data_IF_501876228375
#
_entry.id   IF_501876228375
#
_cell.length_a   1.000
_cell.length_b   1.000
_cell.length_c   1.000
_cell.angle_alpha   90.00
_cell.angle_beta   90.00
_cell.angle_gamma   90.00
#
_symmetry.space_group_name_H-M   'P 1'
#
loop_
_entity.id
_entity.type
_entity.pdbx_description
1 polymer ?
#
# COMPACT_ATOMS: atom_id res chain seq x y z
N UNK A 1 86.75 21.17 127.53
CA UNK A 1 87.64 22.17 126.91
C UNK A 1 89.24 21.49 126.96
N UNK A 2 89.97 21.17 125.68
CA UNK A 2 90.95 21.03 125.27
C UNK A 2 91.71 22.65 125.36
N UNK A 3 93.31 22.24 126.06
CA UNK A 3 94.11 23.26 126.03
C UNK A 3 94.43 23.41 124.68
N UNK A 4 94.11 24.44 124.22
CA UNK A 4 94.87 24.39 122.65
C UNK A 4 96.31 24.81 122.51
N UNK A 5 97.10 23.73 122.31
CA UNK A 5 99.10 24.03 122.76
C UNK A 5 99.53 24.56 121.51
N UNK A 6 100.15 25.85 121.11
CA UNK A 6 100.30 26.24 119.79
C UNK A 6 101.32 25.13 119.42
N UNK A 7 100.86 25.03 118.11
CA UNK A 7 101.69 23.78 117.59
C UNK A 7 103.30 24.39 117.22
N UNK A 8 103.59 25.56 117.28
CA UNK A 8 104.53 26.44 117.38
C UNK A 8 105.17 27.23 118.80
N UNK A 9 106.07 26.98 119.16
CA UNK A 9 106.74 27.78 120.24
C UNK A 9 107.02 29.40 119.84
N UNK A 10 106.71 30.37 120.91
CA UNK A 10 107.39 31.88 120.51
C UNK A 10 108.49 32.08 119.84
N UNK A 11 108.88 32.71 119.08
CA UNK A 11 110.58 33.17 118.92
C UNK A 11 111.11 33.33 120.41
N UNK A 12 112.38 33.10 120.64
CA UNK A 12 113.26 33.25 121.62
C UNK A 12 113.61 34.51 122.08
N UNK A 13 113.24 35.49 121.19
CA UNK A 13 113.64 37.24 121.61
C UNK A 13 112.45 37.19 121.89
N UNK A 14 111.20 36.93 121.92
CA UNK A 14 110.08 37.29 122.66
C UNK A 14 109.43 36.23 123.63
N UNK A 15 110.08 35.27 123.90
CA UNK A 15 110.25 34.58 125.52
C UNK A 15 110.73 35.66 126.17
N UNK A 16 112.09 35.68 125.83
CA UNK A 16 113.13 36.54 126.61
C UNK A 16 112.81 38.22 127.23
N UNK A 17 111.85 38.75 126.56
CA UNK A 17 111.73 40.64 127.09
C UNK A 17 110.73 39.86 128.02
N UNK A 18 110.73 41.22 128.99
CA UNK A 18 110.09 41.84 130.05
C UNK A 18 108.50 41.71 129.67
N UNK A 19 107.91 41.29 131.01
CA UNK A 19 106.28 41.25 130.85
C UNK A 19 105.85 42.71 130.49
N UNK A 20 106.46 43.94 131.19
CA UNK A 20 106.19 45.45 130.88
C UNK A 20 106.20 45.52 129.35
N UNK A 21 107.31 44.87 128.77
CA UNK A 21 107.57 45.45 127.06
C UNK A 21 106.46 44.71 125.98
N UNK A 22 105.71 43.37 126.57
CA UNK A 22 104.72 42.52 126.03
C UNK A 22 103.35 43.24 125.91
N UNK A 23 103.22 44.09 126.92
CA UNK A 23 102.00 44.86 126.99
C UNK A 23 101.72 46.20 126.56
N UNK A 24 101.17 47.00 125.60
CA UNK A 24 100.81 48.35 125.68
C UNK A 24 100.60 49.40 127.19
N UNK A 25 101.54 49.94 127.64
CA UNK A 25 101.36 51.16 128.17
C UNK A 25 100.43 51.71 128.87
N UNK A 26 99.78 51.99 127.32
CA UNK A 26 98.38 53.06 127.68
C UNK A 26 97.06 52.67 127.60
N UNK A 27 97.01 50.96 127.32
CA UNK A 27 96.03 49.84 127.31
C UNK A 27 95.91 48.09 127.73
N UNK A 28 96.80 48.09 128.51
CA UNK A 28 96.79 47.01 129.44
C UNK A 28 97.07 45.85 128.29
N UNK A 29 96.47 45.44 127.08
CA UNK A 29 96.63 44.42 126.44
C UNK A 29 97.99 44.47 125.68
N UNK A 30 98.27 43.04 125.66
CA UNK A 30 99.13 42.32 125.37
C UNK A 30 99.49 42.75 123.78
N UNK A 31 100.88 42.55 123.33
CA UNK A 31 100.75 42.54 121.60
C UNK A 31 100.50 41.30 120.67
N UNK A 32 101.23 40.65 121.69
CA UNK A 32 100.43 38.92 121.43
C UNK A 32 99.42 38.71 120.72
N UNK A 33 98.63 38.82 121.86
CA UNK A 33 97.21 38.74 122.49
C UNK A 33 96.70 39.52 121.24
N UNK A 34 96.96 40.84 120.16
CA UNK A 34 96.28 41.87 119.54
C UNK A 34 97.26 40.97 118.14
N UNK A 35 97.48 40.34 118.27
CA UNK A 35 98.31 39.87 117.14
C UNK A 35 97.63 38.46 116.71
N UNK A 36 97.04 37.94 117.75
CA UNK A 36 96.17 36.85 117.85
C UNK A 36 94.93 37.41 117.57
N UNK A 37 94.10 38.26 117.77
CA UNK A 37 93.03 38.33 117.12
C UNK A 37 93.01 39.32 115.68
N UNK A 38 94.50 39.79 115.28
CA UNK A 38 94.05 40.26 113.82
C UNK A 38 94.17 39.08 112.73
N UNK A 39 94.85 38.15 113.38
CA UNK A 39 95.16 36.81 112.48
C UNK A 39 93.76 36.09 112.58
N UNK A 40 92.85 35.86 113.72
CA UNK A 40 91.95 35.96 113.84
C UNK A 40 90.53 36.66 113.16
N UNK A 41 90.83 37.84 113.08
CA UNK A 41 89.90 38.58 112.16
C UNK A 41 90.09 38.13 110.70
N UNK A 42 91.69 38.54 109.92
CA UNK A 42 91.73 37.74 109.00
C UNK A 42 91.28 36.55 108.23
N UNK A 43 91.25 35.30 109.20
CA UNK A 43 90.54 34.15 109.13
C UNK A 43 89.06 34.47 108.99
N UNK A 44 88.48 34.74 109.77
CA UNK A 44 86.86 35.25 109.59
C UNK A 44 86.63 36.03 108.03
N UNK A 45 87.37 37.02 107.91
CA UNK A 45 87.48 37.66 106.14
C UNK A 45 87.54 36.84 105.46
N UNK A 46 88.91 35.39 105.51
CA UNK A 46 88.75 34.58 104.72
C UNK A 46 87.81 33.81 104.59
N UNK A 47 86.79 33.29 105.65
CA UNK A 47 85.84 32.23 105.85
C UNK A 47 84.59 33.02 105.13
N UNK A 48 84.68 34.30 105.71
CA UNK A 48 83.73 35.20 104.85
C UNK A 48 83.73 35.14 103.48
N UNK A 49 84.73 35.36 102.93
CA UNK A 49 84.89 35.20 101.18
C UNK A 49 84.34 34.09 100.90
N UNK A 50 84.70 32.77 101.30
CA UNK A 50 84.50 31.68 101.12
C UNK A 50 82.86 31.23 101.23
N UNK A 51 82.62 31.89 102.41
CA UNK A 51 80.89 31.27 102.40
C UNK A 51 79.94 32.26 101.12
N UNK A 52 80.30 33.70 100.91
CA UNK A 52 79.90 34.29 100.10
C UNK A 52 79.76 33.47 98.56
N UNK A 53 80.80 32.70 98.57
CA UNK A 53 81.49 31.87 97.12
C UNK A 53 80.85 30.59 97.25
N UNK A 54 80.68 29.77 98.23
CA UNK A 54 79.85 28.56 98.43
C UNK A 54 78.48 28.97 98.28
N UNK A 55 78.00 30.57 99.02
CA UNK A 55 76.52 30.70 98.74
C UNK A 55 75.77 31.33 97.45
N UNK A 56 76.75 31.72 96.66
CA UNK A 56 76.53 32.12 95.60
C UNK A 56 76.50 31.22 94.41
N UNK A 57 77.26 30.09 94.92
CA UNK A 57 77.60 28.60 94.51
C UNK A 57 75.83 27.36 94.09
N UNK A 58 75.91 27.47 94.97
CA UNK A 58 74.08 27.00 95.40
C UNK A 58 72.62 27.70 94.86
N UNK A 59 73.79 29.00 94.85
CA UNK A 59 72.19 30.01 94.08
C UNK A 59 72.43 29.61 92.63
N UNK A 60 73.93 29.50 91.35
CA UNK A 60 73.84 29.03 90.26
C UNK A 60 73.17 27.49 90.21
N UNK A 61 73.82 26.97 91.31
CA UNK A 61 73.30 25.16 91.24
C UNK A 61 71.44 25.03 91.27
N UNK A 62 70.60 25.91 91.79
CA UNK A 62 69.45 25.92 92.08
C UNK A 62 69.18 26.13 90.74
N UNK A 63 69.37 27.39 90.24
CA UNK A 63 68.96 28.23 88.66
C UNK A 63 69.17 27.24 87.74
N UNK A 64 70.60 26.72 87.94
CA UNK A 64 70.79 25.28 86.82
C UNK A 64 69.60 24.17 86.49
N UNK A 65 69.27 23.47 87.58
CA UNK A 65 68.47 22.83 88.57
C UNK A 65 67.03 23.20 87.96
N UNK A 66 66.80 24.31 88.36
CA UNK A 66 65.12 25.07 87.84
C UNK A 66 64.83 24.97 85.81
N UNK A 67 66.27 25.34 85.36
CA UNK A 67 66.14 25.50 84.11
C UNK A 67 66.46 24.19 83.20
N UNK A 68 67.19 22.99 83.97
CA UNK A 68 66.53 21.60 82.97
C UNK A 68 65.20 21.00 83.71
N UNK A 69 64.76 21.34 84.64
CA UNK A 69 63.43 21.51 85.22
C UNK A 69 62.24 21.15 83.80
N UNK A 70 62.79 23.10 83.47
CA UNK A 70 61.66 23.58 82.44
C UNK A 70 61.75 23.13 81.57
N UNK A 71 63.62 22.79 80.60
CA UNK A 71 64.26 22.15 79.18
C UNK A 71 62.61 20.68 79.61
N UNK A 72 63.58 19.84 80.60
CA UNK A 72 62.66 18.94 80.53
C UNK A 72 61.41 18.47 80.07
N UNK A 73 60.51 19.59 80.46
CA UNK A 73 59.16 19.97 80.49
C UNK A 73 58.74 19.85 78.76
N UNK A 74 59.72 21.23 78.73
CA UNK A 74 59.69 21.36 77.35
C UNK A 74 59.90 20.23 76.11
N UNK A 75 60.51 19.41 76.54
CA UNK A 75 60.97 18.47 75.54
C UNK A 75 59.83 17.02 75.84
N UNK A 76 59.46 16.94 76.73
CA UNK A 76 57.92 16.00 76.84
C UNK A 76 56.61 15.78 76.67
N UNK A 77 56.56 18.08 76.50
CA UNK A 77 55.58 18.54 75.35
C UNK A 77 55.74 18.24 73.72
N UNK A 78 56.91 18.75 73.40
CA UNK A 78 57.25 18.39 72.41
C UNK A 78 57.35 17.43 71.43
N UNK A 79 57.37 16.16 72.46
CA UNK A 79 57.43 14.90 71.96
C UNK A 79 56.05 14.19 71.90
N UNK A 80 54.82 15.07 72.85
CA UNK A 80 53.79 14.91 72.80
C UNK A 80 52.99 15.16 71.59
N UNK A 81 53.54 16.57 71.41
CA UNK A 81 53.25 17.53 70.07
C UNK A 81 53.48 16.46 68.71
N UNK A 82 54.77 16.08 68.65
CA UNK A 82 55.25 15.11 67.64
C UNK A 82 54.15 13.76 67.27
N UNK A 83 54.27 12.98 68.40
CA UNK A 83 53.30 11.96 68.61
C UNK A 83 52.11 12.21 67.89
N UNK A 84 51.79 13.51 68.60
CA UNK A 84 49.87 13.64 67.92
C UNK A 84 49.90 14.10 66.61
N UNK A 85 51.19 15.15 65.83
CA UNK A 85 51.65 15.46 64.26
C UNK A 85 51.42 14.03 63.68
N UNK A 86 52.27 12.84 64.23
CA UNK A 86 52.60 11.93 63.87
C UNK A 86 50.97 11.04 62.67
N UNK A 87 50.43 10.65 63.74
CA UNK A 87 49.06 10.04 63.97
C UNK A 87 47.91 10.91 63.08
N UNK A 88 48.15 12.47 62.95
CA UNK A 88 47.33 13.06 61.78
C UNK A 88 48.03 13.02 60.39
N UNK A 89 48.83 12.73 61.00
CA UNK A 89 49.73 12.39 59.12
C UNK A 89 49.32 10.96 58.90
N UNK A 90 49.30 10.37 59.78
CA UNK A 90 49.28 8.97 59.43
C UNK A 90 47.71 8.82 58.60
N UNK A 91 46.15 9.36 59.65
CA UNK A 91 44.95 9.38 59.11
C UNK A 91 44.76 10.23 57.95
N UNK A 92 45.36 11.48 57.66
CA UNK A 92 45.62 12.03 56.45
C UNK A 92 45.86 11.72 55.26
N UNK A 93 46.57 9.89 55.32
CA UNK A 93 46.91 9.35 54.57
C UNK A 93 46.69 8.44 54.19
N UNK A 94 45.87 7.75 55.03
CA UNK A 94 45.33 7.15 54.78
C UNK A 94 43.47 7.32 54.42
N UNK A 95 43.14 8.75 54.50
CA UNK A 95 42.00 9.34 53.71
C UNK A 95 42.47 9.60 52.17
N UNK A 96 43.52 10.10 52.24
CA UNK A 96 44.16 10.06 50.41
C UNK A 96 44.35 9.21 50.00
N UNK A 97 44.61 8.15 50.32
CA UNK A 97 44.84 6.82 50.08
C UNK A 97 43.09 6.61 49.48
N UNK A 98 42.15 6.39 50.15
CA UNK A 98 40.64 6.33 50.30
C UNK A 98 40.50 6.63 48.98
N UNK A 99 40.73 8.67 49.15
CA UNK A 99 40.34 8.82 47.88
C UNK A 99 40.52 9.07 46.73
N UNK A 100 42.04 8.23 46.48
CA UNK A 100 42.97 8.01 45.45
C UNK A 100 41.97 7.04 44.63
N UNK A 101 41.51 5.94 45.26
CA UNK A 101 40.93 4.36 45.01
C UNK A 101 39.22 4.89 44.81
N UNK A 102 39.00 5.55 45.17
CA UNK A 102 37.73 5.99 45.04
C UNK A 102 37.55 6.79 43.76
N UNK A 103 38.97 7.97 43.69
CA UNK A 103 38.50 8.32 41.93
C UNK A 103 39.21 7.32 40.96
N UNK A 104 40.15 6.37 40.97
CA UNK A 104 40.06 5.49 39.97
C UNK A 104 39.17 4.49 40.05
N UNK A 105 38.46 4.63 41.30
CA UNK A 105 37.01 3.60 41.00
C UNK A 105 36.60 4.56 39.81
N UNK A 106 35.43 5.78 39.83
CA UNK A 106 34.68 6.72 39.42
C UNK A 106 35.43 7.00 38.15
N UNK A 107 36.59 6.84 37.77
CA UNK A 107 37.37 6.93 36.72
C UNK A 107 36.89 5.69 35.34
N UNK A 108 37.03 4.39 35.81
CA UNK A 108 36.21 3.26 35.01
C UNK A 108 35.00 3.24 34.42
N UNK A 109 33.95 3.78 35.62
CA UNK A 109 32.72 3.86 35.77
C UNK A 109 32.31 4.86 34.51
N UNK A 110 33.11 6.00 34.37
CA UNK A 110 33.31 6.81 33.53
C UNK A 110 33.52 6.59 32.33
N UNK A 111 34.31 5.54 32.20
CA UNK A 111 35.02 4.62 31.00
C UNK A 111 34.31 3.92 30.06
N UNK A 112 33.50 3.33 31.01
CA UNK A 112 32.41 2.24 31.05
C UNK A 112 30.82 3.11 30.29
N UNK A 113 30.56 3.72 31.09
CA UNK A 113 29.48 4.59 30.32
C UNK A 113 29.51 5.73 29.08
N UNK A 114 31.10 6.23 28.63
CA UNK A 114 31.27 6.54 27.82
C UNK A 114 31.75 5.28 26.56
N UNK A 115 31.88 4.50 26.87
CA UNK A 115 31.47 3.48 25.60
C UNK A 115 30.16 2.95 25.70
N UNK A 116 28.87 2.78 26.37
CA UNK A 116 27.92 2.57 26.46
C UNK A 116 26.80 3.63 25.65
N UNK A 117 27.55 4.79 25.41
CA UNK A 117 26.86 6.44 25.03
C UNK A 117 27.37 5.86 23.60
N UNK A 118 28.76 5.76 23.04
CA UNK A 118 28.66 5.48 21.81
C UNK A 118 28.38 4.42 21.23
N UNK A 119 27.78 3.01 21.31
CA UNK A 119 26.71 2.35 21.33
C UNK A 119 25.29 1.87 20.70
N UNK A 120 24.90 3.25 22.08
CA UNK A 120 23.70 3.81 21.89
C UNK A 120 23.41 5.10 20.86
N UNK A 121 24.70 5.65 20.62
CA UNK A 121 24.79 6.69 19.51
C UNK A 121 24.90 5.67 18.22
N UNK A 122 25.65 4.75 17.88
CA UNK A 122 25.45 3.79 17.17
C UNK A 122 23.83 3.12 16.41
N UNK A 123 23.30 2.55 18.15
CA UNK A 123 22.24 2.47 17.44
C UNK A 123 21.19 3.25 17.10
N UNK A 124 21.11 4.83 17.71
CA UNK A 124 20.53 5.54 17.18
C UNK A 124 20.81 6.03 15.70
N UNK A 125 21.80 5.91 15.71
CA UNK A 125 22.27 5.95 13.82
C UNK A 125 21.59 4.97 12.64
N UNK A 126 21.30 3.82 13.24
CA UNK A 126 20.73 2.94 12.62
C UNK A 126 19.48 3.03 12.37
N UNK A 127 18.62 3.40 13.26
CA UNK A 127 17.49 3.31 13.61
C UNK A 127 16.64 4.96 12.90
N UNK A 128 17.87 5.62 12.52
CA UNK A 128 17.23 6.83 11.71
C UNK A 128 17.57 6.29 10.18
N UNK A 129 18.81 5.90 10.16
CA UNK A 129 18.65 5.13 8.20
C UNK A 129 17.47 4.26 8.08
N UNK A 130 17.46 3.62 9.27
CA UNK A 130 16.25 2.66 8.86
C UNK A 130 14.82 3.36 8.41
N UNK A 131 14.48 4.25 9.26
CA UNK A 131 13.54 5.67 9.56
C UNK A 131 13.08 6.26 7.69
N UNK A 132 14.41 6.33 7.35
CA UNK A 132 15.10 7.15 5.66
C UNK A 132 14.70 5.83 4.92
N UNK A 133 14.89 4.61 4.99
CA UNK A 133 14.45 3.62 3.79
C UNK A 133 12.94 3.86 3.98
N UNK A 134 12.32 3.67 5.13
CA UNK A 134 10.77 3.60 5.39
C UNK A 134 10.13 4.27 4.62
N UNK A 135 10.56 5.75 4.90
CA UNK A 135 10.19 7.21 4.39
C UNK A 135 10.10 6.76 2.81
N UNK A 136 11.29 6.59 2.12
CA UNK A 136 11.67 6.42 0.53
C UNK A 136 10.89 5.44 0.30
N UNK A 137 10.73 4.36 0.97
CA UNK A 137 9.49 3.03 0.50
C UNK A 137 8.25 3.54 0.68
N UNK A 138 7.47 4.11 1.50
CA UNK A 138 6.42 4.64 1.70
C UNK A 138 6.23 5.73 0.74
N UNK A 139 7.02 6.76 -0.16
CA UNK A 139 6.74 7.18 -0.80
C UNK A 139 6.52 6.76 -2.02
N UNK A 140 7.80 5.86 -2.67
CA UNK A 140 7.09 5.10 -3.67
C UNK A 140 5.79 4.03 -3.74
N UNK A 141 5.69 3.59 -2.60
CA UNK A 141 3.95 2.87 -2.76
C UNK A 141 3.10 3.80 -2.77
N UNK A 142 3.24 5.17 -2.16
CA UNK A 142 2.07 6.24 -2.43
C UNK A 142 1.40 6.39 -3.90
N UNK A 143 3.10 6.73 -4.64
CA UNK A 143 3.35 6.85 -5.91
C UNK A 143 2.40 5.70 -7.15
N UNK A 144 2.86 4.55 -6.30
CA UNK A 144 2.33 3.01 -6.96
C UNK A 144 0.57 3.37 -7.31
N UNK A 145 0.16 3.74 -5.79
CA UNK A 145 -1.30 3.36 -5.38
C UNK A 145 -1.79 4.72 -6.30
N UNK A 146 -1.48 5.56 -6.04
CA UNK A 146 -1.89 7.11 -6.99
C UNK A 146 -2.03 6.98 -8.35
N UNK A 147 -0.98 6.56 -9.39
CA UNK A 147 -0.80 5.81 -10.25
C UNK A 147 -1.96 4.74 -11.10
N UNK A 148 -2.02 3.31 -9.75
CA UNK A 148 -2.94 2.58 -10.24
C UNK A 148 -4.61 3.43 -10.11
N UNK A 149 -4.75 3.93 -8.79
CA UNK A 149 -5.99 4.91 -9.19
C UNK A 149 -6.54 5.25 -10.34
N UNK A 150 -5.25 6.22 -11.16
CA UNK A 150 -5.64 6.79 -11.91
C UNK A 150 -6.12 5.71 -13.51
N UNK A 151 -4.97 4.84 -13.66
CA UNK A 151 -5.18 3.66 -14.37
C UNK A 151 -7.01 2.89 -14.16
N UNK A 152 -7.23 2.58 -13.06
CA UNK A 152 -8.76 2.18 -12.78
C UNK A 152 -9.73 2.87 -13.42
N UNK A 153 -9.25 4.33 -13.18
CA UNK A 153 -10.10 5.66 -13.44
C UNK A 153 -10.48 5.55 -15.18
N UNK A 154 -9.72 5.42 -15.66
CA UNK A 154 -9.60 4.99 -16.99
C UNK A 154 -10.65 4.57 -17.53
N UNK A 155 -10.20 3.30 -17.20
CA UNK A 155 -10.95 1.91 -17.67
C UNK A 155 -12.24 2.00 -16.89
N UNK A 156 -12.28 2.20 -15.66
CA UNK A 156 -13.72 2.85 -15.89
C UNK A 156 -14.79 3.35 -16.34
N UNK A 157 -14.13 4.26 -16.76
CA UNK A 157 -14.62 5.66 -17.83
C UNK A 157 -14.65 4.79 -19.53
N UNK A 158 -13.40 4.28 -19.86
CA UNK A 158 -13.78 3.72 -20.96
C UNK A 158 -14.86 2.13 -21.44
N UNK A 159 -15.08 1.41 -19.94
CA UNK A 159 -16.19 0.39 -20.05
C UNK A 159 -16.97 1.05 -19.40
N UNK A 160 -17.55 2.22 -19.46
CA UNK A 160 -18.77 3.25 -19.42
C UNK A 160 -19.25 3.29 -20.52
N UNK A 161 -18.10 3.99 -21.30
CA UNK A 161 -18.09 4.93 -22.64
C UNK A 161 -18.65 3.56 -23.77
N UNK A 162 -17.84 2.52 -23.50
CA UNK A 162 -18.28 1.08 -24.42
C UNK A 162 -19.58 0.53 -24.37
N UNK A 163 -20.25 0.74 -22.98
CA UNK A 163 -21.25 0.13 -22.62
C UNK A 163 -22.56 1.14 -23.19
N UNK A 164 -22.18 2.47 -22.96
CA UNK A 164 -23.05 3.23 -23.87
C UNK A 164 -23.27 3.81 -25.61
N UNK A 165 -21.80 2.83 -25.76
CA UNK A 165 -22.08 2.82 -27.46
C UNK A 165 -22.68 1.44 -27.71
N UNK A 166 -22.45 0.51 -27.33
CA UNK A 166 -23.33 -0.95 -26.74
C UNK A 166 -25.25 -0.75 -27.22
N UNK A 167 -25.50 0.14 -26.21
CA UNK A 167 -26.88 0.65 -25.87
C UNK A 167 -26.99 1.30 -26.90
N UNK A 168 -26.73 2.01 -27.60
CA UNK A 168 -27.17 3.01 -28.65
C UNK A 168 -27.32 2.04 -30.02
N UNK A 169 -26.09 1.29 -30.17
CA UNK A 169 -25.73 0.24 -31.26
C UNK A 169 -26.83 -1.23 -31.33
N UNK A 170 -27.42 -0.93 -30.09
CA UNK A 170 -28.55 -2.42 -29.74
C UNK A 170 -29.74 -1.62 -30.21
N UNK A 171 -29.93 -1.04 -29.66
CA UNK A 171 -31.26 0.14 -30.17
C UNK A 171 -31.32 0.39 -31.34
N UNK A 172 -30.22 0.89 -32.59
CA UNK A 172 -30.10 1.48 -33.86
C UNK A 172 -30.61 -0.35 -34.58
N UNK A 173 -29.89 -1.59 -34.25
CA UNK A 173 -29.81 -2.52 -34.53
C UNK A 173 -31.73 -3.03 -34.69
N UNK A 174 -32.07 -2.86 -33.64
CA UNK A 174 -33.52 -3.23 -33.44
C UNK A 174 -34.46 -2.09 -34.21
N UNK A 175 -34.24 -1.13 -34.36
CA UNK A 175 -35.10 -0.45 -35.38
C UNK A 175 -35.06 -0.83 -36.63
N UNK A 176 -33.53 -1.27 -37.36
CA UNK A 176 -33.33 -1.30 -38.70
C UNK A 176 -33.97 -2.68 -38.78
N UNK A 177 -33.68 -4.06 -38.13
CA UNK A 177 -34.25 -4.96 -37.59
C UNK A 177 -35.82 -4.68 -37.92
N UNK A 178 -36.53 -3.84 -37.45
CA UNK A 178 -38.05 -3.43 -36.93
C UNK A 178 -38.44 -3.49 -38.56
N UNK A 179 -37.84 -2.03 -39.56
CA UNK A 179 -37.93 -1.47 -40.32
C UNK A 179 -38.32 -2.52 -41.39
N UNK A 180 -37.07 -3.30 -41.37
CA UNK A 180 -36.70 -4.61 -42.37
C UNK A 180 -37.91 -5.52 -42.54
N UNK A 181 -38.42 -5.82 -41.43
CA UNK A 181 -39.51 -6.49 -40.84
C UNK A 181 -41.00 -5.56 -41.63
N UNK A 182 -41.22 -4.83 -41.08
CA UNK A 182 -42.14 -3.98 -41.82
C UNK A 182 -42.47 -4.08 -43.17
N UNK A 183 -41.14 -3.66 -43.90
CA UNK A 183 -40.85 -3.67 -45.01
C UNK A 183 -40.95 -5.27 -45.68
N UNK A 184 -40.52 -6.02 -45.52
CA UNK A 184 -40.73 -7.06 -45.87
C UNK A 184 -42.03 -8.05 -45.64
N UNK A 185 -42.92 -7.39 -44.72
CA UNK A 185 -44.35 -7.63 -44.23
C UNK A 185 -44.85 -7.12 -45.31
N UNK A 186 -45.21 -5.75 -45.78
CA UNK A 186 -45.51 -5.48 -46.87
C UNK A 186 -45.55 -5.62 -48.42
N UNK A 187 -44.00 -6.12 -48.64
CA UNK A 187 -43.47 -7.36 -50.41
C UNK A 187 -44.47 -8.59 -49.99
N UNK A 188 -44.27 -9.10 -48.82
CA UNK A 188 -45.41 -10.49 -48.65
C UNK A 188 -46.95 -9.74 -49.42
N UNK A 189 -47.13 -9.10 -48.53
CA UNK A 189 -48.97 -8.87 -48.98
C UNK A 189 -48.91 -8.37 -50.36
N UNK A 190 -47.94 -7.85 -51.08
CA UNK A 190 -48.04 -7.36 -52.31
C UNK A 190 -48.43 -8.58 -53.53
N UNK A 191 -47.21 -9.08 -52.89
CA UNK A 191 -46.56 -10.83 -53.67
C UNK A 191 -48.47 -11.22 -54.01
N UNK A 192 -48.35 -11.87 -52.41
CA UNK A 192 -49.52 -12.57 -52.45
C UNK A 192 -50.90 -11.93 -52.96
N UNK A 193 -50.60 -10.79 -53.22
CA UNK A 193 -52.21 -10.46 -54.14
C UNK A 193 -52.09 -10.44 -55.39
N UNK A 194 -50.79 -10.34 -56.34
CA UNK A 194 -50.09 -10.61 -57.39
C UNK A 194 -50.61 -12.11 -57.73
N UNK A 195 -50.26 -13.26 -56.91
CA UNK A 195 -50.46 -14.29 -56.98
C UNK A 195 -51.78 -14.74 -57.25
N UNK A 196 -52.40 -14.01 -55.77
CA UNK A 196 -54.05 -14.42 -56.36
C UNK A 196 -54.78 -13.75 -57.45
N UNK A 197 -53.78 -12.71 -58.36
CA UNK A 197 -54.33 -12.28 -59.38
C UNK A 197 -54.06 -13.09 -60.70
N UNK A 198 -52.84 -13.55 -61.01
CA UNK A 198 -52.20 -14.46 -61.59
C UNK A 198 -53.58 -15.72 -61.50
N UNK A 199 -53.16 -16.43 -60.45
CA UNK A 199 -54.19 -17.79 -59.85
C UNK A 199 -55.59 -17.38 -60.75
N UNK A 200 -56.31 -16.42 -60.43
CA UNK A 200 -57.65 -16.18 -61.04
C UNK A 200 -57.61 -16.25 -62.46
N UNK A 201 -56.49 -15.58 -63.36
CA UNK A 201 -56.66 -15.44 -64.70
C UNK A 201 -56.16 -16.53 -65.50
N UNK A 202 -55.23 -17.49 -64.88
CA UNK A 202 -54.99 -19.00 -65.10
C UNK A 202 -55.86 -20.17 -65.12
N UNK A 203 -56.80 -19.74 -64.04
CA UNK A 203 -57.77 -20.53 -64.32
C UNK A 203 -59.02 -19.75 -65.09
N UNK A 204 -59.66 -18.66 -65.71
CA UNK A 204 -59.70 -18.28 -66.64
C UNK A 204 -59.06 -18.54 -68.14
N UNK A 205 -57.90 -18.73 -68.46
CA UNK A 205 -57.25 -19.30 -69.35
C UNK A 205 -57.28 -20.62 -69.35
N UNK A 206 -57.41 -21.52 -68.01
CA UNK A 206 -57.79 -23.24 -68.52
C UNK A 206 -59.32 -23.12 -68.56
N UNK A 207 -60.33 -22.47 -68.70
CA UNK A 207 -61.61 -22.33 -68.73
C UNK A 207 -61.56 -22.49 -70.74
N UNK A 208 -61.44 -20.70 -70.82
CA UNK A 208 -61.55 -20.79 -72.29
C UNK A 208 -60.71 -21.91 -72.93
N UNK A 209 -59.54 -22.38 -72.88
CA UNK A 209 -58.51 -23.55 -73.02
C UNK A 209 -59.43 -24.73 -73.30
N UNK A 210 -60.36 -25.03 -72.80
CA UNK A 210 -61.72 -26.42 -72.34
C UNK A 210 -62.28 -26.16 -73.65
N UNK A 211 -62.94 -24.93 -73.80
CA UNK A 211 -64.15 -24.39 -74.29
C UNK A 211 -63.52 -24.33 -75.76
N UNK A 212 -62.40 -23.62 -75.84
CA UNK A 212 -61.73 -23.66 -77.37
C UNK A 212 -61.23 -24.86 -77.66
N UNK A 213 -60.75 -26.14 -76.93
CA UNK A 213 -60.75 -27.58 -77.58
C UNK A 213 -62.06 -28.32 -77.51
N UNK A 214 -63.24 -27.80 -77.02
CA UNK A 214 -64.24 -28.53 -77.45
C UNK A 214 -64.79 -28.02 -78.82
N UNK A 215 -65.13 -27.10 -79.35
CA UNK A 215 -64.75 -26.10 -80.25
C UNK A 215 -64.35 -26.42 -81.37
N UNK A 216 -62.45 -27.11 -81.21
CA UNK A 216 -61.63 -27.69 -82.12
C UNK A 216 -62.14 -29.18 -82.12
N UNK A 217 -62.72 -29.84 -81.51
CA UNK A 217 -62.96 -30.99 -81.45
C UNK A 217 -64.86 -31.63 -82.50
N UNK A 218 -65.38 -30.42 -82.19
CA UNK A 218 -66.80 -30.22 -82.56
C UNK A 218 -66.63 -30.19 -84.45
N UNK A 219 -65.28 -29.19 -84.59
CA UNK A 219 -65.13 -28.50 -85.58
C UNK A 219 -64.37 -29.63 -86.42
N UNK A 220 -63.63 -30.62 -85.67
CA UNK A 220 -62.92 -31.56 -86.35
C UNK A 220 -63.58 -33.02 -87.02
N UNK A 221 -64.98 -33.20 -85.60
CA UNK A 221 -65.97 -33.82 -85.99
C UNK A 221 -66.64 -33.09 -87.34
N UNK A 222 -67.07 -31.70 -87.41
CA UNK A 222 -67.56 -31.45 -88.90
C UNK A 222 -67.05 -31.87 -90.28
N UNK A 223 -65.61 -31.60 -89.78
CA UNK A 223 -64.84 -32.04 -91.10
C UNK A 223 -64.95 -33.23 -91.52
N UNK A 224 -65.22 -34.08 -90.64
CA UNK A 224 -64.82 -35.49 -90.65
C UNK A 224 -66.54 -36.25 -91.87
N UNK A 225 -67.57 -35.15 -90.79
CA UNK A 225 -68.98 -35.17 -91.46
C UNK A 225 -69.03 -35.03 -93.13
N UNK A 226 -68.50 -33.80 -92.96
CA UNK A 226 -68.08 -33.26 -94.58
C UNK A 226 -66.94 -34.19 -95.35
N UNK A 227 -66.07 -34.39 -95.18
CA UNK A 227 -65.87 -35.74 -95.99
C UNK A 227 -66.51 -36.42 -96.46
N UNK A 228 -67.08 -37.49 -95.55
CA UNK A 228 -68.08 -38.98 -95.84
C UNK A 228 -69.04 -38.34 -96.20
N UNK A 229 -70.00 -37.18 -96.18
CA UNK A 229 -71.10 -36.32 -96.97
C UNK A 229 -70.65 -36.29 -98.65
N UNK A 230 -69.55 -35.65 -98.92
CA UNK A 230 -68.56 -35.50 -99.78
C UNK A 230 -68.09 -37.13 -100.42
N UNK A 231 -67.54 -38.15 -99.83
CA UNK A 231 -67.38 -39.42 -100.18
C UNK A 231 -68.80 -40.23 -100.83
N UNK A 232 -69.89 -39.73 -100.12
CA UNK A 232 -70.95 -40.29 -100.44
C UNK A 232 -71.77 -39.40 -101.69
N UNK A 233 -71.49 -38.09 -102.22
CA UNK A 233 -71.48 -37.29 -103.17
C UNK A 233 -70.99 -37.56 -104.69
N UNK A 234 -69.28 -38.00 -104.11
CA UNK A 234 -68.72 -38.63 -105.69
C UNK A 234 -69.17 -40.00 -105.77
N UNK A 235 -69.80 -40.80 -104.88
CA UNK A 235 -70.41 -42.10 -104.90
C UNK A 235 -71.72 -41.90 -105.82
N UNK A 236 -72.39 -40.82 -105.38
CA UNK A 236 -73.47 -40.64 -106.53
C UNK A 236 -73.50 -40.27 -107.89
N UNK A 237 -71.94 -39.40 -107.48
CA UNK A 237 -71.80 -38.67 -108.92
C UNK A 237 -71.37 -40.13 -110.11
N UNK A 238 -70.78 -41.15 -109.91
CA UNK A 238 -70.04 -42.07 -110.09
C UNK A 238 -71.13 -43.12 -110.72
N UNK A 239 -72.16 -43.63 -109.80
CA UNK A 239 -73.69 -43.81 -109.84
C UNK A 239 -74.74 -42.88 -111.27
N UNK A 240 -74.46 -41.86 -111.32
CA UNK A 240 -74.94 -40.79 -112.47
C UNK A 240 -74.13 -41.15 -113.21
N UNK A 241 -72.91 -40.84 -113.50
CA UNK A 241 -72.41 -41.48 -114.61
C UNK A 241 -72.49 -42.71 -114.98
N UNK A 242 -72.21 -43.65 -114.10
CA UNK A 242 -72.60 -45.26 -115.05
C UNK A 242 -74.07 -45.25 -115.60
N UNK A 243 -75.53 -44.84 -114.71
CA UNK A 243 -76.95 -44.77 -115.71
C UNK A 243 -76.43 -43.52 -116.84
N UNK A 244 -75.63 -42.66 -116.79
CA UNK A 244 -75.19 -42.04 -118.12
C UNK A 244 -74.63 -42.88 -119.14
N UNK A 245 -74.22 -43.80 -118.98
CA UNK A 245 -73.63 -44.81 -120.07
C UNK A 245 -75.21 -45.57 -120.65
N UNK A 246 -75.40 -46.31 -119.65
CA UNK A 246 -76.63 -46.65 -119.72
C UNK A 246 -77.49 -46.36 -120.89
N UNK A 247 -77.98 -45.36 -120.80
CA UNK A 247 -78.96 -44.08 -121.62
C UNK A 247 -78.38 -44.01 -123.16
N UNK A 248 -77.04 -44.85 -123.50
CA UNK A 248 -76.44 -44.38 -124.80
C UNK A 248 -76.76 -45.20 -125.62
N UNK A 249 -78.00 -46.17 -126.31
CA UNK A 249 -77.78 -47.49 -126.45
C UNK A 249 -79.59 -47.78 -126.97
N UNK A 250 -80.99 -46.53 -126.36
CA UNK A 250 -81.99 -46.88 -126.74
C UNK A 250 -83.08 -45.44 -126.90
N UNK A 251 -83.20 -45.46 -128.28
CA UNK A 251 -84.17 -44.75 -128.82
C UNK A 251 -84.56 -43.15 -129.35
N UNK A 252 -85.37 -42.78 -129.90
CA UNK A 252 -85.73 -41.58 -131.18
C UNK A 252 -87.20 -41.23 -130.59
N UNK A 253 -87.69 -39.69 -130.62
CA UNK A 253 -88.52 -39.60 -131.33
C UNK A 253 -89.91 -39.21 -130.14
N UNK A 254 -90.85 -37.96 -129.74
CA UNK A 254 -90.81 -36.85 -130.81
C UNK A 254 -91.61 -36.11 -130.10
N UNK A 255 -90.62 -34.43 -130.11
CA UNK A 255 -91.35 -33.00 -130.49
C UNK A 255 -92.71 -32.30 -130.28
N UNK A 256 -92.83 -31.08 -130.34
CA UNK A 256 -92.05 -29.57 -130.17
C UNK A 256 -92.64 -29.23 -129.49
N UNK A 257 -92.33 -27.71 -129.10
CA UNK A 257 -92.77 -26.18 -128.78
C UNK A 257 -93.41 -26.08 -126.92
N UNK A 258 -92.48 -25.12 -126.17
CA UNK A 258 -92.17 -23.51 -126.72
C UNK A 258 -91.10 -23.28 -125.87
N UNK A 259 -90.49 -22.22 -126.22
CA UNK A 259 -89.12 -21.27 -125.32
C UNK A 259 -89.93 -20.35 -125.07
N UNK A 260 -89.53 -19.60 -123.89
CA UNK A 260 -87.78 -19.48 -122.70
C UNK A 260 -88.45 -18.58 -121.68
N UNK A 261 -87.18 -17.65 -121.01
CA UNK A 261 -85.87 -17.80 -120.85
C UNK A 261 -85.95 -18.10 -119.42
N UNK A 262 -84.76 -16.88 -118.62
CA UNK A 262 -84.41 -17.45 -117.37
C UNK A 262 -84.30 -15.97 -116.37
N UNK A 263 -83.69 -15.46 -115.24
CA UNK A 263 -82.75 -16.08 -114.68
C UNK A 263 -82.77 -15.21 -112.86
N UNK A 264 -82.33 -16.24 -111.74
CA UNK A 264 -82.06 -15.71 -110.50
C UNK A 264 -83.26 -15.52 -109.73
N UNK A 265 -83.19 -15.91 -108.29
CA UNK A 265 -81.49 -16.54 -108.11
C UNK A 265 -82.17 -17.20 -106.12
N UNK A 266 -81.27 -17.89 -105.66
CA UNK A 266 -81.69 -18.85 -104.78
C UNK A 266 -81.75 -19.07 -103.81
N UNK A 267 -82.26 -20.04 -103.02
CA UNK A 267 -82.56 -20.03 -101.02
C UNK A 267 -83.31 -20.45 -100.56
N UNK A 268 -83.99 -21.52 -100.52
CA UNK A 268 -84.84 -21.86 -99.70
C UNK A 268 -84.36 -23.10 -98.64
N UNK A 269 -84.70 -23.79 -97.40
CA UNK A 269 -85.73 -23.44 -96.51
C UNK A 269 -85.39 -23.45 -95.13
N UNK A 270 -85.73 -23.05 -93.93
CA UNK A 270 -86.39 -23.98 -92.75
C UNK A 270 -84.96 -24.88 -91.82
N UNK A 271 -84.62 -24.76 -90.63
CA UNK A 271 -85.91 -24.27 -89.69
C UNK A 271 -85.02 -24.34 -87.82
N UNK A 272 -85.18 -23.40 -86.79
CA UNK A 272 -85.63 -23.45 -85.98
C UNK A 272 -84.51 -23.80 -84.67
N UNK A 273 -84.32 -23.22 -83.91
CA UNK A 273 -84.23 -23.33 -82.13
C UNK A 273 -83.22 -23.65 -81.33
N UNK A 274 -82.79 -23.64 -80.61
CA UNK A 274 -83.42 -22.49 -79.36
C UNK A 274 -82.78 -21.59 -78.84
N UNK A 275 -83.08 -21.00 -77.62
CA UNK A 275 -82.40 -19.71 -76.83
C UNK A 275 -82.55 -20.39 -75.32
N UNK A 276 -82.24 -19.13 -74.44
CA UNK A 276 -82.17 -19.58 -72.66
C UNK A 276 -81.26 -20.38 -71.98
N UNK A 277 -80.80 -20.48 -71.56
CA UNK A 277 -80.80 -19.47 -69.84
C UNK A 277 -79.28 -20.09 -68.94
N UNK A 278 -78.74 -19.31 -68.33
CA UNK A 278 -79.35 -18.69 -67.41
C UNK A 278 -78.10 -18.57 -66.39
N UNK A 279 -77.56 -17.52 -65.41
CA UNK A 279 -77.13 -17.03 -64.25
C UNK A 279 -76.42 -18.37 -63.45
N UNK A 280 -75.38 -17.71 -62.53
CA UNK A 280 -75.30 -18.26 -60.99
C UNK A 280 -74.52 -19.94 -60.84
N UNK A 281 -73.50 -19.47 -59.96
CA UNK A 281 -73.07 -19.99 -58.79
C UNK A 281 -71.71 -19.52 -58.29
N UNK A 282 -71.82 -18.95 -57.13
CA UNK A 282 -70.72 -18.57 -56.03
C UNK A 282 -70.35 -19.95 -55.52
N UNK A 283 -68.86 -20.37 -55.56
CA UNK A 283 -68.53 -21.20 -54.35
C UNK A 283 -66.89 -20.64 -53.93
N UNK A 284 -67.21 -20.28 -52.60
CA UNK A 284 -65.57 -19.50 -52.07
C UNK A 284 -65.53 -20.42 -51.22
N UNK A 285 -63.93 -20.91 -51.36
CA UNK A 285 -62.94 -21.65 -49.85
C UNK A 285 -61.96 -20.28 -49.74
N UNK A 286 -62.43 -20.61 -47.99
CA UNK A 286 -61.39 -19.97 -47.24
C UNK A 286 -60.58 -20.78 -46.81
N UNK A 287 -59.45 -20.60 -47.24
CA UNK A 287 -58.24 -21.43 -46.41
C UNK A 287 -57.49 -20.50 -45.61
N UNK A 288 -58.08 -20.66 -44.25
CA UNK A 288 -57.54 -19.80 -43.14
C UNK A 288 -56.39 -20.75 -42.45
N UNK A 289 -55.17 -20.64 -43.12
CA UNK A 289 -54.19 -21.62 -42.59
C UNK A 289 -53.35 -20.81 -40.99
N UNK A 290 -53.29 -20.97 -39.79
CA UNK A 290 -52.94 -20.24 -38.89
C UNK A 290 -52.17 -21.35 -37.52
N UNK A 291 -51.08 -21.04 -37.53
CA UNK A 291 -50.26 -21.85 -36.64
C UNK A 291 -48.75 -20.91 -36.86
N UNK A 292 -47.65 -21.17 -35.71
CA UNK A 292 -48.05 -20.89 -34.72
C UNK A 292 -47.16 -20.03 -33.83
N UNK A 293 -47.16 -19.45 -32.51
CA UNK A 293 -46.34 -18.80 -31.67
C UNK A 293 -45.23 -18.48 -31.99
N UNK A 294 -44.86 -16.81 -31.87
CA UNK A 294 -43.74 -15.87 -31.87
C UNK A 294 -43.25 -16.22 -30.05
N UNK A 295 -42.67 -17.00 -29.55
CA UNK A 295 -42.31 -16.99 -28.27
C UNK A 295 -41.38 -18.06 -27.61
N UNK A 296 -40.14 -17.86 -27.81
CA UNK A 296 -38.83 -18.84 -26.45
C UNK A 296 -37.53 -18.40 -27.14
N UNK A 297 -37.61 -16.91 -27.00
CA UNK A 297 -36.08 -16.25 -27.15
C UNK A 297 -36.16 -14.81 -26.34
N UNK A 298 -36.33 -15.29 -25.02
CA UNK A 298 -36.44 -13.57 -23.91
C UNK A 298 -35.95 -14.26 -22.22
N UNK A 299 -35.10 -15.50 -22.23
CA UNK A 299 -35.11 -15.87 -21.12
C UNK A 299 -33.46 -16.17 -20.70
N UNK A 300 -32.60 -14.53 -21.06
CA UNK A 300 -31.09 -14.72 -20.59
C UNK A 300 -30.88 -13.35 -20.17
N UNK A 301 -31.64 -12.99 -18.85
CA UNK A 301 -31.39 -11.43 -18.47
C UNK A 301 -31.48 -10.82 -16.93
N UNK A 302 -31.07 -12.09 -16.09
CA UNK A 302 -31.21 -11.80 -14.57
C UNK A 302 -29.74 -11.70 -14.28
N UNK A 303 -29.41 -11.60 -13.33
CA UNK A 303 -28.10 -11.35 -12.28
C UNK A 303 -26.74 -11.26 -13.01
N UNK A 304 -26.96 -9.96 -13.63
CA UNK A 304 -25.96 -9.15 -13.63
C UNK A 304 -25.58 -7.65 -12.61
N UNK A 305 -26.93 -7.39 -12.11
CA UNK A 305 -26.74 -6.30 -11.64
C UNK A 305 -26.50 -6.11 -10.13
N UNK A 306 -26.76 -7.17 -9.07
CA UNK A 306 -26.40 -7.46 -7.85
C UNK A 306 -24.37 -6.92 -7.15
N UNK A 307 -23.43 -7.18 -8.44
CA UNK A 307 -22.28 -7.54 -7.68
C UNK A 307 -21.63 -6.08 -7.50
N UNK A 308 -22.07 -4.84 -8.26
CA UNK A 308 -21.43 -3.67 -8.24
C UNK A 308 -21.81 -2.22 -6.79
N UNK A 309 -22.69 -3.24 -5.93
CA UNK A 309 -22.62 -2.12 -4.54
C UNK A 309 -21.66 -1.95 -3.67
N UNK A 310 -21.04 -3.46 -3.31
CA UNK A 310 -19.88 -3.80 -2.37
C UNK A 310 -18.52 -3.92 -3.00
N UNK A 311 -17.55 -3.02 -3.29
CA UNK A 311 -16.42 -2.71 -3.24
C UNK A 311 -16.32 -1.31 -3.37
#
# INVERSE_FOLDING_TARGET
MDRHIPMHALPEEIQKMSPEEKVCKYCGVSYLILHEFKAMEEKVKAMEKEMKFYQGSVEREKSLEETLQALSQDFEQYKIDSESKMERIRDASMQLKSHQNDFQRVQKELSQLQHELKIKQRQSQIFSQRLTEYKYLWNKTLSLLTFSKRELTSIKNEVYDNFQNWTSLKGEVFLQIKSISETALTEIKMLNKSLTVSQRNNVCLEEEMKNLKLLSDAAILRSQQIEISKQQEVNLQTRCHDLQKEVLVFSDGSTPQTREIWRGTDSEREEKLSHELGSNMELGTNFKIRYFNFSLVNYLFIDFTNVLLYY
#
